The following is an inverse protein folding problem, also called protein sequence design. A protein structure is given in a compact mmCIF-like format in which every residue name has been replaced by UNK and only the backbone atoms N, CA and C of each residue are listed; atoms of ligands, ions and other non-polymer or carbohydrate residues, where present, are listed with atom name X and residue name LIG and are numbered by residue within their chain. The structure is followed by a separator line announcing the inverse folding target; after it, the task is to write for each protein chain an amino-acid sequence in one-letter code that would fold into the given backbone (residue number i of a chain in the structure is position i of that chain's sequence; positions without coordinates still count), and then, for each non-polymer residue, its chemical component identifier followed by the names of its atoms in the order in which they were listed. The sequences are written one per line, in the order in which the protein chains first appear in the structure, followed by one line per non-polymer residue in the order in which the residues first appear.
data_IF_742535880764
#
_entry.id   IF_742535880764
#
_cell.length_a   1.000
_cell.length_b   1.000
_cell.length_c   1.000
_cell.angle_alpha   90.00
_cell.angle_beta   90.00
_cell.angle_gamma   90.00
#
_symmetry.space_group_name_H-M   'P 1'
#
loop_
_entity.id
_entity.type
_entity.pdbx_description
1 polymer ?
#
# COMPACT_ATOMS: atom_id res chain seq x y z
N UNK A 1 -21.95 13.33 -23.92
CA UNK A 1 -21.66 13.56 -22.78
C UNK A 1 -23.03 12.44 -22.27
N UNK A 2 -24.05 13.51 -22.44
CA UNK A 2 -24.80 12.45 -21.53
C UNK A 2 -25.28 10.65 -21.64
N UNK A 3 -24.90 10.39 -22.92
CA UNK A 3 -24.84 8.94 -23.27
C UNK A 3 -23.70 8.01 -22.45
N UNK A 4 -22.54 8.54 -22.13
CA UNK A 4 -21.40 8.33 -21.15
C UNK A 4 -21.80 8.70 -19.82
N UNK A 5 -22.70 9.38 -19.30
CA UNK A 5 -23.48 9.26 -18.41
C UNK A 5 -24.02 8.48 -17.72
N UNK A 6 -24.62 7.89 -18.51
CA UNK A 6 -25.58 7.03 -18.28
C UNK A 6 -25.30 5.54 -18.21
N UNK A 7 -24.29 5.41 -19.30
CA UNK A 7 -23.21 4.22 -18.97
C UNK A 7 -22.45 4.15 -17.76
N UNK A 8 -21.67 5.30 -17.74
CA UNK A 8 -21.34 5.01 -16.47
C UNK A 8 -21.77 4.85 -14.95
N UNK A 9 -23.25 5.44 -15.11
CA UNK A 9 -24.09 5.39 -13.78
C UNK A 9 -24.54 3.71 -14.05
N UNK A 10 -24.56 2.74 -14.92
CA UNK A 10 -25.13 1.80 -15.40
C UNK A 10 -23.78 0.60 -14.99
N UNK A 11 -22.47 1.02 -15.15
CA UNK A 11 -21.37 0.23 -14.61
C UNK A 11 -20.94 0.62 -12.87
N UNK A 12 -21.15 1.24 -12.62
CA UNK A 12 -20.81 2.09 -11.60
C UNK A 12 -22.21 1.18 -10.26
N UNK A 13 -23.33 1.02 -11.08
CA UNK A 13 -24.72 0.21 -10.56
C UNK A 13 -24.00 -1.05 -10.15
N UNK A 14 -23.94 -2.07 -11.44
CA UNK A 14 -23.35 -3.14 -11.39
C UNK A 14 -21.94 -4.02 -10.93
N UNK A 15 -21.57 -2.92 -10.42
CA UNK A 15 -19.68 -2.93 -9.70
C UNK A 15 -19.97 -2.79 -8.51
N UNK A 16 -21.18 -1.98 -7.88
CA UNK A 16 -21.84 -1.67 -7.11
C UNK A 16 -22.37 -2.84 -6.55
N UNK A 17 -23.45 -3.70 -7.33
CA UNK A 17 -24.06 -4.71 -6.47
C UNK A 17 -22.89 -6.01 -6.79
N UNK A 18 -21.96 -6.22 -7.69
CA UNK A 18 -20.83 -7.00 -7.46
C UNK A 18 -20.37 -6.65 -5.95
N UNK A 19 -19.59 -5.94 -5.35
CA UNK A 19 -18.90 -5.51 -4.34
C UNK A 19 -19.63 -6.31 -3.06
N UNK A 20 -21.34 -5.88 -3.31
CA UNK A 20 -21.99 -6.65 -1.95
C UNK A 20 -22.83 -7.56 -2.26
N UNK A 21 -22.62 -8.55 -3.25
CA UNK A 21 -23.55 -9.76 -3.18
C UNK A 21 -22.87 -10.67 -2.52
N UNK A 22 -23.68 -11.23 -2.21
CA UNK A 22 -23.60 -12.52 -0.99
C UNK A 22 -22.49 -13.76 -1.49
N UNK A 23 -21.86 -14.22 -0.89
CA UNK A 23 -21.47 -15.20 -1.52
C UNK A 23 -20.66 -16.26 0.03
N UNK A 24 -21.39 -17.63 -0.46
CA UNK A 24 -21.44 -18.97 0.37
C UNK A 24 -20.14 -19.18 1.43
N UNK A 25 -20.36 -19.62 2.05
CA UNK A 25 -18.66 -19.95 2.99
C UNK A 25 -17.72 -21.23 2.05
N UNK A 26 -16.20 -20.47 1.70
CA UNK A 26 -15.47 -21.39 1.69
C UNK A 26 -15.16 -21.44 -0.12
N UNK A 27 -15.89 -20.24 -0.65
CA UNK A 27 -15.72 -20.38 -2.86
C UNK A 27 -14.58 -19.95 -3.13
N UNK A 28 -13.36 -20.15 -2.99
CA UNK A 28 -12.10 -18.99 -4.06
C UNK A 28 -11.96 -18.52 -5.10
N UNK A 29 -13.09 -19.14 -6.13
CA UNK A 29 -13.03 -18.29 -7.46
C UNK A 29 -15.10 -18.96 -7.73
N UNK A 30 -15.53 -17.74 -8.27
CA UNK A 30 -17.01 -17.44 -8.51
C UNK A 30 -17.30 -17.25 -9.81
N UNK A 31 -17.98 -17.48 -10.62
CA UNK A 31 -18.43 -17.03 -12.00
C UNK A 31 -19.53 -15.82 -11.83
N UNK A 32 -19.16 -14.51 -12.48
CA UNK A 32 -19.90 -13.24 -12.67
C UNK A 32 -21.54 -13.86 -12.62
N UNK A 33 -21.68 -14.64 -13.27
CA UNK A 33 -22.82 -15.07 -13.56
C UNK A 33 -23.60 -15.55 -12.82
N UNK A 34 -23.13 -16.38 -11.62
CA UNK A 34 -23.55 -16.59 -10.55
C UNK A 34 -24.16 -15.50 -9.61
N UNK A 35 -23.09 -14.47 -9.77
CA UNK A 35 -23.52 -13.24 -8.89
C UNK A 35 -24.82 -12.96 -9.39
N UNK A 36 -25.10 -12.98 -10.79
CA UNK A 36 -25.70 -12.57 -11.67
C UNK A 36 -26.04 -10.96 -11.80
N UNK A 37 -24.24 -11.00 -12.62
CA UNK A 37 -23.62 -9.55 -13.23
C UNK A 37 -24.03 -9.13 -14.63
N UNK A 38 -24.66 -8.07 -15.11
CA UNK A 38 -24.64 -7.82 -16.44
C UNK A 38 -23.53 -7.62 -17.19
N UNK A 39 -22.94 -8.40 -17.97
CA UNK A 39 -22.34 -7.88 -18.71
C UNK A 39 -21.86 -6.62 -19.81
N UNK A 40 -23.60 -6.31 -20.33
CA UNK A 40 -23.95 -5.57 -21.32
C UNK A 40 -23.96 -4.32 -20.75
N UNK A 41 -23.34 -4.02 -19.68
CA UNK A 41 -22.08 -2.76 -19.09
C UNK A 41 -21.26 -2.27 -20.10
N UNK A 42 -21.06 -3.35 -20.60
CA UNK A 42 -19.50 -3.16 -21.08
C UNK A 42 -19.66 -3.95 -22.61
N UNK A 43 -19.03 -2.90 -23.67
CA UNK A 43 -18.17 -2.28 -23.72
C UNK A 43 -18.47 -0.60 -23.37
N UNK A 44 -17.26 0.05 -22.44
CA UNK A 44 -17.87 1.11 -21.80
C UNK A 44 -16.93 2.29 -22.17
N UNK A 45 -17.36 3.62 -22.31
CA UNK A 45 -16.23 4.68 -22.93
C UNK A 45 -15.34 5.10 -21.36
N UNK A 46 -16.00 4.75 -20.59
CA UNK A 46 -14.84 5.15 -19.28
C UNK A 46 -13.89 4.22 -19.10
N UNK A 47 -12.71 4.83 -18.70
CA UNK A 47 -11.52 4.31 -18.84
C UNK A 47 -11.25 3.20 -17.89
N UNK A 48 -10.44 1.95 -18.32
CA UNK A 48 -9.82 1.12 -17.07
C UNK A 48 -9.45 1.85 -15.68
N UNK A 49 -9.84 2.05 -14.96
CA UNK A 49 -9.28 2.63 -13.47
C UNK A 49 -8.47 2.64 -12.55
N UNK A 50 -6.77 2.48 -13.64
CA UNK A 50 -5.54 2.33 -13.08
C UNK A 50 -5.33 3.63 -12.98
N UNK A 51 -4.04 3.72 -12.15
CA UNK A 51 -3.24 4.95 -11.66
C UNK A 51 -2.99 5.55 -13.01
N UNK A 52 -2.24 4.53 -14.59
CA UNK A 52 -1.68 5.97 -14.95
C UNK A 52 -2.89 6.09 -16.10
N UNK A 53 -3.71 6.22 -15.90
CA UNK A 53 -5.00 6.80 -16.68
C UNK A 53 -5.93 7.48 -16.01
N UNK A 54 -5.72 7.95 -14.28
CA UNK A 54 -5.99 8.48 -13.38
C UNK A 54 -5.61 9.50 -12.86
N UNK A 55 -4.10 9.36 -13.18
CA UNK A 55 -3.38 10.25 -12.33
C UNK A 55 -2.68 11.53 -13.26
N UNK A 56 -2.68 12.77 -13.47
CA UNK A 56 -1.93 13.30 -14.42
C UNK A 56 -0.72 13.51 -14.47
N UNK A 57 -0.19 13.93 -15.16
CA UNK A 57 1.31 13.73 -15.21
C UNK A 57 1.45 15.82 -15.20
N UNK A 58 2.66 15.72 -14.84
CA UNK A 58 3.15 17.88 -14.46
C UNK A 58 3.80 17.96 -15.50
N UNK A 59 3.72 19.19 -16.10
CA UNK A 59 4.71 19.68 -17.23
C UNK A 59 5.82 19.59 -16.43
N UNK A 60 7.18 19.17 -17.04
CA UNK A 60 8.43 19.46 -17.21
C UNK A 60 8.45 20.77 -16.91
N UNK A 61 7.88 21.78 -18.15
CA UNK A 61 8.53 23.26 -18.03
C UNK A 61 6.94 23.80 -17.98
N UNK A 62 7.12 25.09 -17.58
CA UNK A 62 5.64 25.89 -17.20
C UNK A 62 5.89 27.18 -18.71
N UNK A 63 6.75 26.87 -19.08
CA UNK A 63 6.86 27.75 -20.35
C UNK A 63 5.63 27.80 -21.25
N UNK A 64 4.76 28.83 -21.66
CA UNK A 64 3.64 28.70 -22.86
C UNK A 64 3.63 27.76 -23.88
N UNK A 65 5.06 27.62 -24.80
CA UNK A 65 5.33 26.65 -25.37
C UNK A 65 5.03 25.32 -25.43
N UNK A 66 5.93 24.79 -24.25
CA UNK A 66 5.39 23.70 -23.92
C UNK A 66 4.37 23.32 -23.61
N UNK A 67 3.63 23.86 -22.51
CA UNK A 67 1.69 23.92 -22.16
C UNK A 67 1.31 23.76 -23.25
N UNK A 68 1.00 24.61 -24.57
CA UNK A 68 0.22 24.14 -25.71
C UNK A 68 0.13 22.91 -26.43
N UNK A 69 1.04 22.38 -26.40
CA UNK A 69 0.98 20.85 -26.44
C UNK A 69 0.99 19.32 -25.56
N UNK A 70 1.31 19.80 -24.21
CA UNK A 70 1.43 19.48 -23.62
C UNK A 70 -0.14 18.80 -23.31
N UNK A 71 0.04 17.48 -22.39
CA UNK A 71 -1.21 16.64 -22.39
C UNK A 71 -1.27 16.17 -20.76
N UNK A 72 -1.84 16.34 -19.82
CA UNK A 72 -1.99 15.66 -18.89
C UNK A 72 -1.87 14.22 -18.68
N UNK A 73 -2.78 13.44 -19.45
CA UNK A 73 -3.38 12.02 -19.66
C UNK A 73 -2.46 11.61 -20.76
N UNK A 74 -2.49 10.40 -20.86
CA UNK A 74 -2.10 9.88 -21.96
C UNK A 74 -3.13 9.60 -23.30
N UNK A 75 -2.24 9.83 -24.41
CA UNK A 75 -2.73 10.32 -26.12
C UNK A 75 -4.20 9.67 -26.09
N UNK A 76 -3.97 8.41 -26.08
CA UNK A 76 -4.85 7.19 -26.45
C UNK A 76 -5.27 6.16 -24.94
N UNK A 77 -6.24 6.81 -24.19
CA UNK A 77 -6.77 6.59 -23.25
C UNK A 77 -7.54 4.69 -23.34
N UNK A 78 -6.46 3.79 -22.45
CA UNK A 78 -7.65 2.37 -22.38
C UNK A 78 -8.93 2.82 -21.52
N UNK A 79 -10.01 2.17 -22.40
CA UNK A 79 -11.45 2.43 -22.23
C UNK A 79 -11.67 0.27 -21.94
N UNK A 80 -13.16 0.59 -21.16
CA UNK A 80 -13.74 -0.83 -20.72
C UNK A 80 -14.05 -1.49 -21.72
N UNK A 81 -13.54 -2.32 -22.21
CA UNK A 81 -13.98 -3.18 -23.66
C UNK A 81 -14.86 -5.03 -22.55
N UNK A 82 -14.43 -5.24 -22.06
CA UNK A 82 -15.27 -5.97 -21.41
C UNK A 82 -14.59 -6.93 -20.05
N UNK A 83 -15.71 -7.25 -18.98
CA UNK A 83 -15.61 -7.67 -17.78
C UNK A 83 -15.27 -9.21 -17.79
N UNK A 84 -14.27 -9.49 -17.18
CA UNK A 84 -14.02 -11.28 -17.19
C UNK A 84 -14.52 -12.20 -16.55
N UNK A 85 -15.14 -13.02 -16.60
CA UNK A 85 -16.51 -13.54 -15.96
C UNK A 85 -15.68 -14.41 -14.25
N UNK A 86 -14.29 -14.58 -14.35
CA UNK A 86 -13.35 -15.18 -13.54
C UNK A 86 -13.37 -14.29 -12.27
N UNK A 87 -13.98 -14.52 -11.07
CA UNK A 87 -13.99 -13.75 -10.26
C UNK A 87 -12.91 -14.33 -8.76
N UNK A 88 -12.23 -14.27 -8.53
CA UNK A 88 -11.15 -14.89 -7.52
C UNK A 88 -11.79 -14.22 -5.92
N UNK A 89 -12.00 -14.88 -4.78
CA UNK A 89 -12.64 -14.27 -3.29
C UNK A 89 -11.53 -14.26 -2.49
N UNK A 90 -11.10 -13.55 -2.32
CA UNK A 90 -9.75 -13.40 -1.07
C UNK A 90 -10.13 -13.99 0.36
N UNK A 91 -9.76 -14.80 0.56
CA UNK A 91 -10.05 -15.10 2.45
C UNK A 91 -8.81 -14.08 3.35
N UNK A 92 -9.87 -13.23 3.51
CA UNK A 92 -9.89 -12.48 4.61
C UNK A 92 -11.40 -11.60 5.39
N UNK A 93 -11.53 -11.37 6.38
CA UNK A 93 -12.54 -11.06 7.14
C UNK A 93 -13.81 -10.19 6.18
N UNK A 94 -13.14 -9.33 4.78
CA UNK A 94 -14.31 -8.52 4.06
C UNK A 94 -14.57 -9.85 2.96
N UNK A 95 -13.90 -10.56 2.70
CA UNK A 95 -13.74 -11.26 1.46
C UNK A 95 -14.38 -10.43 0.09
N UNK A 96 -12.77 -9.90 0.50
CA UNK A 96 -12.56 -8.93 -0.99
C UNK A 96 -12.55 -9.60 -2.75
N UNK A 97 -13.15 -9.20 -3.62
CA UNK A 97 -13.27 -9.81 -4.93
C UNK A 97 -12.58 -9.29 -5.65
N UNK A 98 -10.88 -10.26 -6.42
CA UNK A 98 -10.41 -9.97 -7.66
C UNK A 98 -11.75 -9.49 -8.95
N UNK A 99 -11.38 -9.00 -9.73
CA UNK A 99 -11.81 -9.48 -11.26
C UNK A 99 -10.87 -8.37 -12.56
N UNK A 100 -10.80 -9.01 -13.42
CA UNK A 100 -10.33 -8.61 -14.83
C UNK A 100 -10.99 -7.68 -15.31
N UNK A 101 -10.80 -6.51 -15.76
CA UNK A 101 -11.25 -6.02 -17.01
C UNK A 101 -10.33 -6.03 -17.89
N UNK A 102 -10.84 -6.40 -19.15
CA UNK A 102 -10.47 -6.16 -20.34
C UNK A 102 -10.34 -4.61 -21.03
N UNK A 103 -9.00 -3.98 -20.99
CA UNK A 103 -8.84 -3.21 -21.59
C UNK A 103 -8.96 -2.91 -23.09
N UNK A 104 -9.67 -1.71 -23.75
CA UNK A 104 -9.72 -1.53 -25.77
C UNK A 104 -8.08 -1.78 -26.13
N UNK A 105 -6.99 -1.79 -25.27
CA UNK A 105 -5.96 -2.54 -25.85
C UNK A 105 -5.62 -4.31 -25.84
N UNK A 106 -6.52 -4.53 -25.34
CA UNK A 106 -6.62 -6.22 -25.35
C UNK A 106 -5.95 -6.69 -23.98
N UNK A 107 -5.19 -5.75 -23.11
CA UNK A 107 -4.58 -6.41 -22.14
C UNK A 107 -5.97 -6.65 -21.10
N UNK A 108 -5.33 -7.56 -19.60
CA UNK A 108 -6.36 -7.53 -18.71
C UNK A 108 -5.81 -6.66 -17.41
N UNK A 109 -6.77 -5.85 -16.92
CA UNK A 109 -6.64 -5.15 -15.62
C UNK A 109 -7.23 -5.83 -14.37
N UNK A 110 -6.22 -6.18 -13.75
CA UNK A 110 -7.06 -6.42 -12.14
C UNK A 110 -7.38 -5.42 -11.28
N UNK A 111 -8.81 -5.71 -11.35
CA UNK A 111 -9.35 -4.73 -9.39
C UNK A 111 -9.55 -5.65 -8.48
N UNK A 112 -9.74 -4.86 -7.12
CA UNK A 112 -10.09 -5.15 -6.22
C UNK A 112 -11.40 -4.65 -6.19
N UNK A 113 -12.25 -5.27 -5.57
CA UNK A 113 -13.70 -4.80 -5.32
C UNK A 113 -13.76 -4.96 -3.64
N UNK A 114 -13.25 -4.43 -3.26
CA UNK A 114 -13.47 -4.32 -1.65
C UNK A 114 -14.45 -3.86 -0.67
N UNK A 115 -15.69 -4.97 -0.44
CA UNK A 115 -16.53 -4.86 0.61
C UNK A 115 -16.68 -4.30 1.76
N UNK A 116 -17.58 -3.65 2.32
CA UNK A 116 -17.92 -2.56 3.59
C UNK A 116 -17.06 -2.08 4.31
N UNK A 117 -15.95 -1.02 3.13
CA UNK A 117 -14.98 -0.46 3.51
C UNK A 117 -14.96 1.14 2.90
N UNK A 118 -14.75 1.96 3.73
CA UNK A 118 -14.76 3.88 2.85
C UNK A 118 -13.61 3.83 2.13
N UNK A 119 -13.25 3.26 1.47
CA UNK A 119 -12.42 3.94 0.26
C UNK A 119 -11.36 5.56 0.38
N UNK A 120 -11.91 6.17 0.80
CA UNK A 120 -12.03 7.97 0.42
C UNK A 120 -10.88 8.11 1.19
N UNK A 121 -10.63 7.20 2.44
CA UNK A 121 -9.22 7.36 3.31
C UNK A 121 -7.95 6.87 2.36
N UNK A 122 -8.19 5.86 1.98
CA UNK A 122 -7.21 5.34 0.66
C UNK A 122 -6.81 6.01 -0.14
N UNK A 123 -8.20 6.90 -1.27
CA UNK A 123 -7.86 7.37 -2.02
C UNK A 123 -6.85 9.08 -1.71
N UNK A 124 -7.55 9.73 -0.48
CA UNK A 124 -6.72 10.68 -0.35
C UNK A 124 -5.21 10.26 0.28
N UNK A 125 -4.93 9.05 0.61
CA UNK A 125 -3.26 8.71 0.98
C UNK A 125 -2.85 8.56 -0.37
N UNK A 126 -3.54 8.34 -1.46
CA UNK A 126 -2.82 7.79 -2.63
C UNK A 126 -2.38 9.19 -3.31
N UNK A 127 -3.15 10.62 -3.00
CA UNK A 127 -3.31 11.53 -3.28
C UNK A 127 -1.97 12.22 -2.51
N UNK A 128 -1.85 12.44 -1.19
CA UNK A 128 -0.80 12.51 -0.76
C UNK A 128 0.29 11.72 -0.88
N UNK A 129 0.49 10.62 -0.82
CA UNK A 129 1.50 9.88 -1.55
C UNK A 129 2.15 10.35 -3.00
N UNK A 130 1.03 10.62 -3.71
CA UNK A 130 1.72 11.56 -5.47
C UNK A 130 1.67 12.65 -4.88
N UNK A 131 1.69 13.66 -3.65
CA UNK A 131 2.22 14.69 -3.52
C UNK A 131 3.70 14.76 -3.02
N UNK A 132 3.80 13.56 -2.52
CA UNK A 132 5.26 13.64 -1.58
C UNK A 132 6.23 12.54 -2.99
N UNK A 133 5.81 12.17 -3.87
CA UNK A 133 6.61 11.63 -4.93
C UNK A 133 7.18 12.60 -5.91
N UNK A 134 6.07 13.71 -5.71
CA UNK A 134 6.36 15.31 -6.93
C UNK A 134 7.41 16.00 -5.94
N UNK A 135 7.68 15.94 -4.86
CA UNK A 135 8.65 16.69 -4.16
C UNK A 135 10.07 16.01 -4.25
N UNK A 136 9.99 14.62 -4.00
CA UNK A 136 10.91 13.32 -4.20
C UNK A 136 11.55 13.45 -5.93
N UNK A 137 10.57 13.69 -6.50
CA UNK A 137 11.36 13.80 -8.11
C UNK A 137 11.96 15.57 -8.40
N UNK A 138 11.81 16.44 -7.67
CA UNK A 138 12.19 17.55 -7.56
C UNK A 138 13.50 18.06 -7.11
N UNK A 139 13.25 17.17 -5.75
CA UNK A 139 14.65 17.21 -5.03
C UNK A 139 15.69 16.80 -5.69
N UNK A 140 17.19 17.07 -5.72
CA UNK A 140 18.52 16.68 -6.76
C UNK A 140 18.72 15.07 -5.85
N UNK A 141 19.00 15.26 -4.96
CA UNK A 141 19.28 13.95 -4.14
C UNK A 141 18.48 12.72 -3.82
N UNK A 142 17.06 12.66 -3.63
CA UNK A 142 16.16 12.05 -3.87
C UNK A 142 15.87 11.65 -5.18
N UNK A 143 15.99 12.41 -6.07
CA UNK A 143 15.58 12.24 -7.48
C UNK A 143 16.72 11.32 -7.97
N UNK A 144 18.21 11.37 -7.61
CA UNK A 144 19.47 10.79 -8.56
C UNK A 144 19.01 9.38 -7.25
N UNK A 145 18.79 8.85 -6.70
CA UNK A 145 18.41 7.93 -5.54
C UNK A 145 17.25 7.27 -6.14
N UNK A 146 16.47 8.02 -7.17
CA UNK A 146 15.05 7.04 -7.37
C UNK A 146 14.16 6.67 -6.16
N UNK A 147 13.78 7.57 -5.26
CA UNK A 147 13.10 7.33 -3.83
C UNK A 147 11.59 7.46 -4.98
N UNK A 148 10.79 6.80 -4.50
CA UNK A 148 9.60 6.82 -4.67
C UNK A 148 8.67 6.21 -3.73
N UNK A 149 7.44 6.51 -3.63
CA UNK A 149 6.21 5.79 -2.96
C UNK A 149 5.56 5.13 -4.31
N UNK A 150 5.68 3.97 -4.16
CA UNK A 150 4.55 3.05 -4.69
C UNK A 150 3.00 2.99 -4.51
N UNK A 151 2.16 3.81 -5.41
CA UNK A 151 0.79 4.40 -5.16
C UNK A 151 0.23 3.57 -6.26
N UNK A 152 -1.08 3.38 -6.09
CA UNK A 152 -2.18 2.83 -6.88
C UNK A 152 -3.49 3.56 -7.08
N UNK A 153 -4.18 3.28 -7.84
CA UNK A 153 -5.62 3.66 -8.13
C UNK A 153 -6.47 3.52 -6.37
N UNK A 154 -7.64 4.07 -6.61
CA UNK A 154 -8.48 3.85 -5.61
C UNK A 154 -9.72 4.82 -6.25
N UNK A 155 -10.89 3.69 -6.43
CA UNK A 155 -12.26 4.67 -6.50
C UNK A 155 -13.15 4.24 -5.86
N UNK A 156 -13.52 5.12 -4.74
CA UNK A 156 -14.54 4.79 -4.52
C UNK A 156 -16.05 4.76 -5.15
N UNK A 157 -16.58 3.40 -4.62
CA UNK A 157 -18.22 3.87 -5.66
C UNK A 157 -19.32 4.35 -4.56
N UNK A 158 -19.30 3.87 -3.20
CA UNK A 158 -20.29 4.37 -2.09
C UNK A 158 -19.48 4.50 -0.75
N UNK A 159 -20.33 4.89 0.12
CA UNK A 159 -19.75 5.27 1.16
C UNK A 159 -19.22 3.58 2.69
N UNK A 160 -19.47 2.49 1.37
CA UNK A 160 -19.25 1.12 2.01
C UNK A 160 -18.33 0.35 0.91
N UNK A 161 -17.62 0.56 -0.31
CA UNK A 161 -17.22 0.19 -1.05
C UNK A 161 -16.75 0.80 -2.05
N UNK A 162 -15.79 0.24 -2.48
CA UNK A 162 -15.00 0.45 -3.78
C UNK A 162 -14.09 -0.31 -4.90
N UNK A 163 -13.17 0.36 -5.66
CA UNK A 163 -12.43 -0.27 -6.28
C UNK A 163 -10.94 0.16 -6.49
N UNK A 164 -10.23 -0.82 -6.03
CA UNK A 164 -8.75 -0.81 -5.63
C UNK A 164 -7.84 -1.29 -7.15
N UNK A 165 -7.12 -0.46 -7.42
CA UNK A 165 -6.06 -1.48 -8.91
C UNK A 165 -5.52 -2.25 -7.91
N UNK A 166 -5.03 -3.61 -8.76
CA UNK A 166 -4.68 -4.78 -8.33
C UNK A 166 -3.10 -4.52 -8.97
N UNK A 167 -2.09 -4.72 -8.02
CA UNK A 167 -0.84 -4.74 -8.12
C UNK A 167 -0.15 -6.18 -8.19
N UNK A 168 0.14 -6.62 -9.49
CA UNK A 168 0.48 -8.24 -9.97
C UNK A 168 1.86 -8.58 -8.81
N UNK A 169 2.38 -9.43 -8.77
CA UNK A 169 3.76 -9.81 -8.54
C UNK A 169 4.22 -9.51 -6.81
N UNK A 170 3.00 -9.53 -6.41
CA UNK A 170 3.20 -9.13 -5.17
C UNK A 170 3.42 -10.10 -4.26
N UNK A 171 4.15 -10.46 -2.93
CA UNK A 171 4.11 -11.13 -2.02
C UNK A 171 4.44 -10.39 -0.91
N UNK A 172 3.28 -11.18 0.49
CA UNK A 172 3.74 -10.68 1.66
C UNK A 172 4.96 -11.10 2.29
N UNK A 173 5.10 -10.16 3.17
CA UNK A 173 6.23 -10.36 4.09
C UNK A 173 6.10 -11.29 5.38
N UNK A 174 5.19 -12.21 5.50
CA UNK A 174 4.19 -13.00 6.59
C UNK A 174 4.77 -14.18 5.21
N UNK A 175 4.47 -14.59 3.94
CA UNK A 175 4.15 -15.55 3.22
C UNK A 175 5.55 -15.57 3.12
N UNK A 176 6.45 -14.58 2.61
CA UNK A 176 8.21 -14.99 2.22
C UNK A 176 8.68 -15.65 3.27
N UNK A 177 8.67 -15.16 4.48
CA UNK A 177 9.34 -15.41 5.76
C UNK A 177 8.98 -16.82 6.09
N UNK A 178 7.53 -16.86 6.21
CA UNK A 178 6.89 -18.29 6.52
C UNK A 178 7.70 -19.59 5.66
N UNK A 179 7.70 -19.21 4.32
CA UNK A 179 8.16 -20.04 3.71
C UNK A 179 9.77 -20.61 3.74
N UNK A 180 10.30 -19.40 3.95
CA UNK A 180 11.89 -19.65 3.95
C UNK A 180 11.92 -20.49 5.07
N UNK A 181 11.44 -20.21 6.26
CA UNK A 181 11.59 -20.59 7.57
C UNK A 181 11.11 -22.51 7.49
N UNK A 182 9.98 -22.49 6.89
CA UNK A 182 9.41 -24.02 6.40
C UNK A 182 10.46 -24.87 5.72
N UNK A 183 11.32 -24.28 4.73
CA UNK A 183 12.47 -24.62 3.71
C UNK A 183 13.85 -25.12 5.29
N UNK A 184 14.08 -24.17 6.50
CA UNK A 184 14.64 -24.39 7.38
C UNK A 184 14.42 -25.57 8.31
N UNK A 185 13.45 -25.52 8.11
CA UNK A 185 12.75 -27.07 9.14
C UNK A 185 11.78 -26.24 10.71
N UNK A 186 11.71 -25.19 10.38
CA UNK A 186 11.61 -24.06 11.22
C UNK A 186 9.64 -23.78 11.14
N UNK A 187 8.89 -24.50 12.25
CA UNK A 187 7.51 -24.21 11.55
C UNK A 187 7.49 -23.61 13.09
N UNK A 188 7.12 -22.24 13.06
CA UNK A 188 5.88 -21.07 14.04
C UNK A 188 5.11 -21.62 14.65
N UNK A 189 5.18 -22.08 15.81
CA UNK A 189 4.20 -22.51 16.83
C UNK A 189 3.50 -21.86 17.84
N UNK A 190 2.23 -20.71 17.02
CA UNK A 190 1.18 -19.70 17.74
C UNK A 190 1.00 -19.82 19.15
N UNK A 191 0.91 -20.69 19.60
CA UNK A 191 0.07 -21.19 20.70
C UNK A 191 1.57 -20.87 21.95
N UNK A 192 2.79 -21.63 21.58
CA UNK A 192 4.17 -21.49 22.49
C UNK A 192 4.66 -19.80 22.55
N UNK A 193 4.78 -19.72 21.21
CA UNK A 193 5.47 -17.91 20.86
C UNK A 193 4.17 -17.43 21.66
N UNK A 194 2.99 -17.46 21.95
CA UNK A 194 1.79 -16.31 22.55
C UNK A 194 2.09 -16.77 24.01
N UNK A 195 2.61 -17.98 24.74
CA UNK A 195 2.89 -18.19 26.09
C UNK A 195 4.26 -17.13 26.22
N UNK A 196 5.21 -17.62 25.69
CA UNK A 196 6.57 -17.15 25.84
C UNK A 196 6.41 -15.58 25.67
N UNK A 197 5.73 -14.86 24.76
CA UNK A 197 5.59 -13.52 25.11
C UNK A 197 4.67 -12.94 26.25
N UNK A 198 3.40 -13.47 26.40
CA UNK A 198 3.03 -13.50 27.77
C UNK A 198 3.90 -13.59 28.93
N UNK A 199 4.79 -14.67 29.15
CA UNK A 199 5.83 -15.12 30.19
C UNK A 199 6.84 -12.90 30.31
N UNK A 200 7.07 -12.49 28.96
CA UNK A 200 8.22 -11.91 28.55
C UNK A 200 7.66 -10.75 28.86
N UNK A 201 6.33 -10.35 29.03
CA UNK A 201 5.81 -9.01 29.24
C UNK A 201 5.05 -8.72 30.23
N UNK A 202 5.27 -10.06 31.25
CA UNK A 202 4.98 -10.02 32.70
C UNK A 202 5.51 -9.41 33.60
N UNK A 203 6.68 -8.98 33.44
CA UNK A 203 7.18 -8.23 33.82
C UNK A 203 8.63 -7.91 33.22
N UNK A 204 8.93 -6.61 33.63
CA UNK A 204 10.29 -5.88 32.45
C UNK A 204 11.73 -6.45 33.09
N UNK A 205 11.85 -7.07 33.92
CA UNK A 205 13.28 -8.49 34.43
C UNK A 205 13.15 -9.44 33.26
N UNK A 206 11.76 -9.64 32.67
CA UNK A 206 11.85 -11.21 32.28
C UNK A 206 11.67 -10.40 30.24
N UNK A 207 12.11 -9.33 29.76
CA UNK A 207 12.43 -8.79 28.64
C UNK A 207 13.08 -9.73 27.94
N UNK A 208 14.22 -10.09 28.32
CA UNK A 208 15.17 -10.80 28.00
C UNK A 208 14.96 -12.01 26.99
N UNK A 209 13.59 -12.54 27.91
CA UNK A 209 13.08 -14.20 27.09
C UNK A 209 12.80 -13.90 26.12
N UNK A 210 12.43 -12.55 25.37
CA UNK A 210 12.00 -12.31 23.84
C UNK A 210 13.14 -12.76 23.13
N UNK A 211 14.29 -11.88 23.47
CA UNK A 211 15.29 -11.99 22.55
C UNK A 211 16.18 -13.80 22.86
N UNK A 212 16.20 -14.44 24.23
CA UNK A 212 16.70 -15.51 24.37
C UNK A 212 15.75 -16.77 24.34
N UNK A 213 14.45 -16.71 24.15
CA UNK A 213 13.58 -17.66 24.23
C UNK A 213 12.79 -17.88 22.58
N UNK A 214 12.49 -16.57 22.34
CA UNK A 214 11.46 -16.13 21.03
C UNK A 214 12.44 -16.17 19.60
N UNK A 215 13.44 -15.13 19.97
CA UNK A 215 14.29 -14.50 18.37
C UNK A 215 15.30 -15.93 18.01
N UNK A 216 15.51 -16.48 19.43
CA UNK A 216 16.54 -17.26 19.58
C UNK A 216 15.61 -18.42 18.20
N UNK A 217 14.81 -18.71 18.23
CA UNK A 217 14.18 -20.05 17.24
C UNK A 217 13.91 -19.54 15.86
N UNK A 218 14.05 -17.94 15.25
CA UNK A 218 13.96 -17.33 14.42
C UNK A 218 14.47 -16.39 13.95
N UNK A 219 15.52 -16.82 13.26
CA UNK A 219 16.58 -16.64 12.57
C UNK A 219 15.91 -16.09 11.52
N UNK A 220 16.86 -14.42 11.35
CA UNK A 220 16.75 -13.83 9.83
C UNK A 220 16.78 -14.81 8.66
N UNK A 221 15.74 -14.70 7.86
CA UNK A 221 15.86 -15.43 6.52
C UNK A 221 15.41 -14.62 5.19
N UNK A 222 14.71 -13.67 5.49
CA UNK A 222 14.23 -12.51 4.46
C UNK A 222 15.70 -12.10 3.05
N UNK A 223 16.65 -12.04 3.81
CA UNK A 223 17.55 -12.13 2.40
C UNK A 223 18.08 -12.72 1.37
N UNK A 224 17.56 -14.22 2.33
CA UNK A 224 17.36 -15.70 1.02
C UNK A 224 16.51 -15.21 -0.32
N UNK A 225 15.32 -14.56 0.16
CA UNK A 225 13.88 -14.14 -0.52
C UNK A 225 15.13 -13.42 -1.68
N UNK A 226 15.36 -12.51 -1.50
CA UNK A 226 16.32 -11.48 -2.49
C UNK A 226 17.22 -12.53 -3.40
N UNK A 227 18.25 -13.16 -3.01
CA UNK A 227 19.54 -13.99 -3.63
C UNK A 227 18.27 -15.16 -4.21
N UNK A 228 17.11 -15.53 -4.13
CA UNK A 228 16.14 -16.68 -5.32
C UNK A 228 16.16 -15.85 -6.00
N UNK A 229 15.14 -14.82 -5.70
CA UNK A 229 13.98 -14.17 -6.38
C UNK A 229 15.20 -13.09 -7.59
N UNK A 230 16.30 -13.20 -7.66
CA UNK A 230 17.48 -12.28 -7.98
C UNK A 230 18.65 -12.77 -8.40
N UNK A 231 18.99 -14.29 -8.87
CA UNK A 231 20.19 -14.75 -8.87
C UNK A 231 21.89 -13.58 -10.04
N UNK A 232 21.00 -12.71 -10.15
CA UNK A 232 22.29 -11.80 -11.45
C UNK A 232 22.69 -11.10 -10.37
N UNK A 233 23.87 -10.89 -9.78
CA UNK A 233 24.55 -10.18 -9.19
C UNK A 233 24.25 -8.43 -9.11
N UNK A 234 24.11 -7.78 -10.08
CA UNK A 234 23.61 -6.43 -11.12
C UNK A 234 22.06 -6.59 -10.02
N UNK A 235 21.50 -7.00 -10.69
CA UNK A 235 19.85 -7.12 -10.52
C UNK A 235 19.93 -7.26 -9.06
N UNK A 236 20.50 -8.33 -8.16
CA UNK A 236 20.16 -8.65 -6.88
C UNK A 236 20.12 -7.05 -6.03
N UNK A 237 21.64 -6.41 -6.81
CA UNK A 237 21.93 -4.99 -5.94
C UNK A 237 20.86 -4.30 -6.04
N UNK A 238 20.66 -4.23 -7.23
CA UNK A 238 19.65 -3.04 -7.30
C UNK A 238 18.19 -3.43 -6.48
N UNK A 239 17.41 -4.28 -6.56
CA UNK A 239 16.51 -4.73 -5.94
C UNK A 239 16.77 -5.14 -4.59
N UNK A 240 17.71 -5.13 -4.31
CA UNK A 240 18.17 -4.73 -2.88
C UNK A 240 18.51 -3.41 -2.21
N UNK A 241 18.36 -2.23 -3.00
CA UNK A 241 19.03 -0.66 -2.80
C UNK A 241 17.46 -0.13 -2.87
N UNK A 242 16.75 -1.40 -4.05
CA UNK A 242 15.55 -0.44 -3.99
C UNK A 242 14.93 -0.81 -3.17
N UNK A 243 14.21 -2.20 -2.26
CA UNK A 243 13.98 -2.52 -1.30
C UNK A 243 14.15 -1.56 0.36
N UNK A 244 15.42 -1.23 0.09
CA UNK A 244 16.10 -0.68 1.44
C UNK A 244 15.47 0.76 1.01
N UNK A 245 15.65 1.48 0.36
CA UNK A 245 14.95 3.02 -0.11
C UNK A 245 13.08 3.52 0.02
N UNK A 246 12.93 2.22 -0.64
CA UNK A 246 11.55 2.12 -0.26
C UNK A 246 10.63 1.99 0.81
N UNK A 247 11.58 0.98 1.46
CA UNK A 247 11.28 0.98 3.29
C UNK A 247 11.69 2.10 3.87
N UNK A 248 12.75 2.75 3.79
CA UNK A 248 12.90 4.00 4.61
C UNK A 248 12.00 5.03 4.60
N UNK A 249 11.68 5.32 2.60
CA UNK A 249 10.31 6.11 2.65
C UNK A 249 9.61 6.32 3.62
N UNK A 250 8.91 4.21 2.95
CA UNK A 250 7.46 4.49 3.60
C UNK A 250 7.51 4.65 5.02
N UNK A 251 8.42 4.05 5.98
CA UNK A 251 9.12 4.17 7.24
C UNK A 251 8.75 5.76 7.87
N UNK A 252 9.66 6.64 7.26
CA UNK A 252 9.58 7.92 7.42
C UNK A 252 7.89 8.61 7.40
N UNK A 253 7.23 8.49 6.32
CA UNK A 253 6.02 8.94 5.75
C UNK A 253 5.08 8.37 6.65
N UNK A 254 5.27 6.89 6.23
CA UNK A 254 4.18 6.10 7.74
C UNK A 254 4.52 6.68 9.12
N UNK A 255 5.88 6.80 9.92
CA UNK A 255 5.66 7.41 11.29
C UNK A 255 5.19 9.20 11.09
N UNK A 256 5.49 10.02 10.56
CA UNK A 256 4.95 10.99 10.22
C UNK A 256 3.22 11.28 10.09
N UNK A 257 2.40 10.26 9.28
CA UNK A 257 1.14 10.18 9.50
C UNK A 257 0.71 9.14 10.73
N UNK A 258 1.32 8.37 11.38
CA UNK A 258 1.16 7.68 12.90
C UNK A 258 -0.37 6.52 11.94
N UNK A 259 0.97 5.98 10.76
CA UNK A 259 0.68 4.44 10.68
C UNK A 259 1.02 3.66 11.47
N UNK A 260 -0.20 2.82 11.95
CA UNK A 260 -0.05 1.90 12.55
C UNK A 260 -0.50 0.31 11.70
N UNK A 261 -0.78 -0.87 12.33
CA UNK A 261 -1.20 -1.73 12.15
C UNK A 261 -0.32 -2.66 11.04
N UNK A 262 0.72 -2.38 11.03
CA UNK A 262 1.94 -2.73 10.24
C UNK A 262 2.32 -4.65 10.33
N UNK A 263 1.74 -5.19 10.12
CA UNK A 263 1.68 -6.70 10.34
C UNK A 263 2.03 -7.06 8.93
N UNK A 264 2.75 -8.68 9.19
CA UNK A 264 3.78 -8.94 7.96
C UNK A 264 2.54 -9.23 6.62
N UNK A 265 1.47 -9.27 6.34
CA UNK A 265 0.65 -9.38 5.41
C UNK A 265 0.19 -8.12 4.68
N UNK A 266 0.44 -6.70 5.24
CA UNK A 266 0.46 -5.35 4.90
C UNK A 266 1.24 -4.50 4.57
N UNK A 267 2.73 -5.47 4.29
CA UNK A 267 3.89 -5.15 3.65
C UNK A 267 4.34 -6.20 2.91
N UNK A 268 4.16 -6.03 1.48
CA UNK A 268 4.03 -6.66 -0.06
C UNK A 268 5.46 -6.05 -0.43
N UNK A 269 5.97 -7.26 -1.21
CA UNK A 269 6.99 -7.01 -1.95
C UNK A 269 6.95 -7.70 -3.57
N UNK A 270 7.71 -6.79 -4.39
CA UNK A 270 7.36 -6.28 -5.68
C UNK A 270 8.34 -7.63 -6.30
N UNK A 271 8.00 -9.01 -6.72
CA UNK A 271 8.59 -9.87 -7.19
C UNK A 271 9.62 -9.59 -8.31
N UNK A 272 9.36 -8.83 -8.98
CA UNK A 272 10.10 -8.52 -10.31
C UNK A 272 11.11 -6.93 -9.66
N UNK A 273 10.94 -6.48 -8.56
CA UNK A 273 11.65 -5.44 -8.19
C UNK A 273 12.46 -5.25 -7.14
N UNK A 274 11.99 -5.60 -5.89
CA UNK A 274 12.52 -5.97 -4.94
C UNK A 274 11.57 -5.06 -3.83
N UNK A 275 10.78 -3.82 -4.54
CA UNK A 275 10.21 -2.84 -3.93
C UNK A 275 9.21 -3.13 -3.27
N UNK A 276 8.77 -2.26 -1.71
CA UNK A 276 7.92 -2.56 -0.99
C UNK A 276 6.66 -1.26 -1.40
N UNK A 277 5.47 -2.42 -0.94
CA UNK A 277 4.39 -1.50 -1.36
C UNK A 277 3.33 -1.85 0.12
N UNK A 278 3.04 -0.79 0.68
CA UNK A 278 2.40 -1.00 2.13
C UNK A 278 0.88 -0.90 1.61
N UNK A 279 -0.34 -1.83 2.41
CA UNK A 279 -1.55 -1.71 1.92
C UNK A 279 -1.88 -1.94 2.97
N UNK A 280 -3.69 -1.51 3.15
CA UNK A 280 -4.46 -1.51 4.25
C UNK A 280 -4.20 -0.19 5.18
N UNK A 281 -4.82 1.41 4.93
CA UNK A 281 -3.94 2.10 5.88
C UNK A 281 -5.59 2.73 6.41
N UNK A 282 -6.12 1.96 7.38
CA UNK A 282 -7.29 1.86 8.21
C UNK A 282 -6.70 2.14 9.59
N UNK A 283 -5.35 2.03 9.59
CA UNK A 283 -5.05 2.72 11.45
C UNK A 283 -4.18 4.03 11.00
N UNK A 284 -4.67 4.98 10.63
CA UNK A 284 -3.43 6.62 10.53
C UNK A 284 -4.00 6.99 11.87
N UNK A 285 -3.48 8.36 12.04
CA UNK A 285 -3.06 9.23 12.92
C UNK A 285 -2.72 8.57 14.50
N UNK A 286 -2.01 7.76 14.38
CA UNK A 286 -1.72 7.24 16.14
C UNK A 286 -2.97 6.19 16.46
N UNK A 287 -4.01 5.66 15.70
CA UNK A 287 -5.10 4.82 16.26
C UNK A 287 -4.46 3.58 16.94
N UNK A 288 -3.45 3.31 16.46
CA UNK A 288 -2.72 1.89 16.52
C UNK A 288 -2.41 2.11 18.43
N UNK A 289 -2.47 3.63 19.11
CA UNK A 289 -1.58 3.99 20.06
C UNK A 289 -3.18 3.48 21.08
N UNK A 290 -4.37 3.38 21.07
CA UNK A 290 -5.92 3.22 21.24
C UNK A 290 -5.84 1.88 20.89
N UNK A 291 -5.82 0.84 20.62
CA UNK A 291 -5.96 -0.62 20.96
C UNK A 291 -5.51 -1.54 22.16
N UNK A 292 -6.23 -2.30 22.90
CA UNK A 292 -6.02 -2.78 23.77
C UNK A 292 -4.38 -3.38 24.02
N UNK A 293 -3.68 -3.62 23.15
CA UNK A 293 -2.20 -3.87 22.86
C UNK A 293 -1.95 -2.83 21.97
N UNK A 294 -1.24 -1.61 22.46
CA UNK A 294 -0.91 -0.16 22.16
C UNK A 294 0.57 -0.87 20.94
N UNK A 295 0.76 0.03 20.37
CA UNK A 295 1.29 0.04 19.29
C UNK A 295 2.32 0.95 19.13
N UNK A 296 3.30 1.51 20.21
CA UNK A 296 4.64 2.12 20.51
C UNK A 296 5.65 2.10 19.83
N UNK A 297 5.92 0.90 18.76
CA UNK A 297 7.16 1.25 17.62
C UNK A 297 6.49 2.26 16.61
N UNK A 298 7.68 3.62 16.36
CA UNK A 298 7.27 3.87 15.51
C UNK A 298 6.74 3.48 13.65
N UNK A 299 7.53 2.29 13.64
CA UNK A 299 7.18 1.55 12.03
C UNK A 299 7.81 0.08 12.38
N UNK A 300 7.46 -0.71 11.68
CA UNK A 300 8.18 -2.19 11.34
C UNK A 300 9.46 -1.61 11.08
N UNK A 301 10.41 -2.45 11.98
CA UNK A 301 11.34 -2.50 11.60
C UNK A 301 12.26 -3.56 12.22
N UNK A 302 11.88 -4.93 11.68
CA UNK A 302 12.54 -5.94 12.38
C UNK A 302 13.86 -6.57 12.00
N UNK A 303 14.34 -7.53 12.96
CA UNK A 303 15.45 -8.35 12.34
C UNK A 303 15.69 -8.96 11.06
N UNK A 304 14.47 -9.43 10.38
CA UNK A 304 14.50 -9.45 9.22
C UNK A 304 14.66 -8.57 8.22
N UNK A 305 13.89 -7.84 8.28
CA UNK A 305 14.05 -7.01 7.58
C UNK A 305 15.54 -6.04 7.86
N UNK A 306 16.10 -5.71 8.71
CA UNK A 306 17.33 -5.10 8.58
C UNK A 306 18.20 -6.07 8.11
N UNK A 307 18.29 -7.07 8.62
CA UNK A 307 19.03 -8.19 7.76
C UNK A 307 19.42 -8.01 6.12
N UNK A 308 17.83 -7.97 5.70
CA UNK A 308 17.50 -7.91 4.47
C UNK A 308 18.34 -6.60 3.47
N UNK A 309 18.58 -5.66 4.53
CA UNK A 309 19.46 -4.64 3.70
C UNK A 309 21.03 -4.48 3.71
N UNK A 310 21.74 -5.74 3.70
CA UNK A 310 22.95 -5.98 3.66
C UNK A 310 23.36 -5.45 4.98
N UNK A 311 24.90 -5.90 4.99
CA UNK A 311 26.62 -5.50 6.16
C UNK A 311 26.38 -4.80 6.71
N UNK A 312 25.46 -3.34 5.92
CA UNK A 312 25.34 -1.77 7.22
C UNK A 312 24.13 -2.12 7.88
N UNK A 313 23.44 -2.89 7.42
CA UNK A 313 21.86 -3.16 8.36
C UNK A 313 21.36 -1.48 8.46
N UNK A 314 20.50 -0.58 8.78
CA UNK A 314 20.06 0.52 8.96
C UNK A 314 21.78 1.23 9.47
N UNK A 315 22.76 1.31 9.15
CA UNK A 315 23.59 2.41 9.27
C UNK A 315 24.05 2.69 7.78
N UNK A 316 23.51 2.55 6.54
CA UNK A 316 23.81 2.72 5.49
C UNK A 316 22.67 3.65 4.31
N UNK A 317 22.37 2.83 3.16
CA UNK A 317 21.46 3.70 2.51
C UNK A 317 20.10 3.90 3.03
N UNK A 318 20.23 2.86 3.96
CA UNK A 318 18.47 2.90 4.90
C UNK A 318 18.47 4.37 5.68
N UNK A 319 19.67 4.68 6.37
CA UNK A 319 19.45 5.68 7.42
C UNK A 319 19.45 7.15 6.17
N UNK A 320 20.34 6.81 5.00
CA UNK A 320 20.27 8.20 4.40
C UNK A 320 19.50 8.88 3.78
N UNK A 321 18.53 7.64 3.28
CA UNK A 321 17.08 7.98 2.52
C UNK A 321 16.19 8.73 3.67
N UNK A 322 15.85 7.98 5.09
CA UNK A 322 15.06 8.55 6.01
C UNK A 322 15.61 10.23 6.01
N UNK A 323 16.70 10.16 6.18
CA UNK A 323 17.29 11.72 6.34
C UNK A 323 16.86 12.75 5.42
N UNK A 324 17.08 12.52 4.07
CA UNK A 324 16.35 13.08 3.05
C UNK A 324 14.92 13.22 2.97
N UNK A 325 14.42 12.09 3.22
CA UNK A 325 12.98 11.96 3.64
C UNK A 325 12.05 13.06 4.15
N UNK A 326 12.72 12.75 5.38
CA UNK A 326 11.95 13.71 6.94
C UNK A 326 12.99 15.12 6.52
N UNK A 327 13.57 15.16 5.90
CA UNK A 327 14.21 16.89 5.62
C UNK A 327 12.98 17.21 4.38
N UNK A 328 12.93 16.52 3.08
CA UNK A 328 11.91 17.31 2.19
C UNK A 328 10.48 17.33 3.08
N UNK A 329 9.98 16.16 4.01
CA UNK A 329 8.70 16.28 4.69
C UNK A 329 8.71 17.76 5.47
N UNK A 330 10.07 17.94 6.41
CA UNK A 330 9.60 19.29 7.28
C UNK A 330 9.77 20.49 6.35
N UNK A 331 10.86 20.52 5.56
CA UNK A 331 10.61 21.64 4.34
C UNK A 331 9.73 22.61 3.28
N UNK A 332 8.54 21.25 3.28
CA UNK A 332 7.45 21.19 2.52
C UNK A 332 6.14 21.35 3.65
N UNK A 333 6.63 21.10 5.14
CA UNK A 333 5.33 21.16 5.87
C UNK A 333 3.91 21.64 5.64
N UNK A 334 3.63 23.01 5.43
CA UNK A 334 2.64 23.96 4.90
C UNK A 334 1.87 23.15 3.97
N UNK A 335 2.57 22.87 2.68
CA UNK A 335 1.88 21.94 1.28
C UNK A 335 1.33 20.83 1.31
N UNK A 336 2.05 19.78 2.71
CA UNK A 336 1.75 18.34 3.14
C UNK A 336 0.48 18.68 4.02
N UNK A 337 0.66 19.74 4.83
CA UNK A 337 -0.53 20.18 6.65
C UNK A 337 -1.95 20.07 5.00
N UNK A 338 -1.73 21.45 4.02
CA UNK A 338 -2.90 21.86 3.69
C UNK A 338 -3.49 20.48 2.75
N UNK A 339 -2.80 19.52 2.62
CA UNK A 339 -3.45 18.39 1.68
C UNK A 339 -4.17 17.26 2.91
N UNK A 340 -3.04 17.43 4.60
CA UNK A 340 -4.05 16.65 5.48
C UNK A 340 -5.27 17.29 6.12
N UNK A 341 -4.83 18.49 6.06
CA UNK A 341 -6.47 19.71 6.43
C UNK A 341 -7.54 18.81 5.29
N UNK A 342 -7.36 18.81 4.24
CA UNK A 342 -8.59 18.30 3.51
C UNK A 342 -9.32 16.82 3.75
N UNK A 343 -7.91 16.46 4.08
CA UNK A 343 -8.39 14.44 4.70
C UNK A 343 -8.95 14.58 6.14
N UNK A 344 -8.76 15.72 6.74
CA UNK A 344 -9.67 15.40 8.50
C UNK A 344 -10.80 16.17 8.32
N UNK A 345 -10.78 17.03 7.43
CA UNK A 345 -12.40 17.91 7.32
C UNK A 345 -13.57 16.90 6.71
N UNK A 346 -12.74 15.99 5.88
CA UNK A 346 -14.04 14.97 5.17
C UNK A 346 -15.36 14.33 6.53
N UNK A 347 -16.21 15.19 6.30
CA UNK A 347 -17.03 15.14 6.76
C UNK A 347 -17.52 13.54 7.25
N UNK A 348 -16.99 12.50 6.22
CA UNK A 348 -17.45 11.52 6.10
C UNK A 348 -16.55 10.37 7.09
N UNK A 349 -15.29 10.60 7.21
CA UNK A 349 -14.42 10.17 8.01
C UNK A 349 -14.99 9.90 9.81
N UNK A 350 -14.30 9.13 10.19
CA UNK A 350 -14.51 8.81 11.78
C UNK A 350 -13.75 9.39 12.41
N UNK A 351 -12.57 10.34 12.09
CA UNK A 351 -11.88 11.48 12.43
C UNK A 351 -12.33 11.99 13.14
N UNK A 352 -13.45 12.74 12.54
CA UNK A 352 -13.98 14.12 13.65
C UNK A 352 -14.73 14.34 14.83
N UNK A 353 -13.91 14.81 15.15
CA UNK A 353 -14.18 15.30 16.93
C UNK A 353 -12.44 15.10 17.65
N UNK A 354 -11.95 14.62 17.08
CA UNK A 354 -10.43 13.92 17.87
C UNK A 354 -9.17 15.56 17.58
N UNK A 355 -9.43 16.53 18.34
CA UNK A 355 -8.63 17.55 18.51
C UNK A 355 -7.28 17.49 18.49
N UNK A 356 -6.84 15.66 18.79
CA UNK A 356 -5.37 14.98 19.29
C UNK A 356 -4.43 14.06 18.46
N UNK A 357 -5.23 14.71 16.97
CA UNK A 357 -4.99 13.20 15.85
C UNK A 357 -3.40 13.95 15.32
N UNK A 358 -2.64 14.64 15.65
CA UNK A 358 -1.77 15.56 15.04
C UNK A 358 -0.31 15.63 16.33
N UNK A 359 -0.68 15.12 17.26
CA UNK A 359 0.93 14.94 18.49
C UNK A 359 1.64 14.42 17.53
N UNK A 360 2.28 13.73 16.58
CA UNK A 360 3.08 12.94 15.66
C UNK A 360 3.35 13.16 14.49
N UNK A 361 2.53 14.29 14.29
CA UNK A 361 2.71 14.85 12.94
C UNK A 361 3.12 16.59 12.93
N UNK A 362 2.58 17.10 14.30
CA UNK A 362 3.18 18.38 14.68
C UNK A 362 4.40 18.48 15.70
N UNK A 363 4.82 17.43 16.00
CA UNK A 363 6.16 17.03 16.71
C UNK A 363 7.13 16.81 15.14
N UNK A 364 6.87 15.93 14.15
CA UNK A 364 7.77 15.51 13.60
C UNK A 364 7.79 16.75 12.59
N UNK A 365 7.29 17.43 11.99
CA UNK A 365 7.31 18.62 10.86
C UNK A 365 7.11 19.81 11.76
N UNK A 366 6.61 20.26 12.41
CA UNK A 366 6.53 21.59 13.67
C UNK A 366 7.61 21.38 14.27
N UNK A 367 8.73 22.38 13.91
CA UNK A 367 9.68 22.69 14.95
C UNK A 367 9.38 23.19 16.58
N UNK A 368 10.47 22.49 17.07
CA UNK A 368 10.39 23.16 18.38
C UNK A 368 10.76 24.86 18.66
#
# INVERSE_FOLDING_TARGET
MRGMINQGQKFSEEMLRLCIARIEDKVLRVSLRDLKFSHKVAPCRLVVPFQAMLTPTLPASHKPEYLKGFRAFPRDPTTIEAILDDVQVLNSLQKPRRIGIRGSDGKVYNILCKPKDDLRKDQRLMEFNNMINRLFKKDVESSKRRMYIKTYAVTPLNEECGLIEWVDNLRTLRDIVIKLLRERGIAPNYNEIRHDLNEACSDNSKLHLFTTKVLSKFPPVLYEWFIEMFPEAGSWFAARIRYTRSCAVMSMVGHVLGLGDRHGENILFEEGTGGVLHVDFNCLFDKGLTFDIPELVPFRLTQNMVDAFGAYGYNGPFRKTCEISLGLLRHNEDALMTVLETFLHDPTTDFIGKKRCFSTLALVLGDL
#
